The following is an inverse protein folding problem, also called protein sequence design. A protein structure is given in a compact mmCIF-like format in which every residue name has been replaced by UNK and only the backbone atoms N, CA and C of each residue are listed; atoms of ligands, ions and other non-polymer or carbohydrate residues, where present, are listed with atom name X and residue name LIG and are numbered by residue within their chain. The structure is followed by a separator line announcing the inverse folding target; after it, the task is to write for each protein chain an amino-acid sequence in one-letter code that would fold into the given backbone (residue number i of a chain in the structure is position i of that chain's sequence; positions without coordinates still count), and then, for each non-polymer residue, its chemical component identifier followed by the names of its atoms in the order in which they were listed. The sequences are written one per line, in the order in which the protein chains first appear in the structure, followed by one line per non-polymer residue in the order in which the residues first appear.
data_IF_593455982025
#
_entry.id   IF_593455982025
#
_cell.length_a   1.000
_cell.length_b   1.000
_cell.length_c   1.000
_cell.angle_alpha   90.00
_cell.angle_beta   90.00
_cell.angle_gamma   90.00
#
_symmetry.space_group_name_H-M   'P 1'
#
loop_
_entity.id
_entity.type
_entity.pdbx_description
1 polymer ?
#
# COMPACT_ATOMS: atom_id res chain seq x y z
N UNK A 1 -12.49 -11.95 5.22
CA UNK A 1 -11.48 -12.39 5.81
C UNK A 1 -10.60 -11.53 6.41
N UNK A 2 -10.60 -10.31 5.60
CA UNK A 2 -9.91 -9.46 7.12
C UNK A 2 -10.48 -8.78 8.19
N UNK A 3 -11.70 -8.77 8.11
CA UNK A 3 -12.17 -8.72 9.68
C UNK A 3 -12.35 -10.14 10.76
N UNK A 4 -11.60 -11.10 9.84
CA UNK A 4 -11.56 -12.19 10.48
C UNK A 4 -9.85 -12.16 11.59
N UNK A 5 -8.84 -11.93 10.67
CA UNK A 5 -7.48 -11.88 11.23
C UNK A 5 -6.98 -10.25 11.26
N UNK A 6 -7.55 -9.40 11.69
CA UNK A 6 -7.43 -8.15 11.97
C UNK A 6 -7.90 -7.77 13.76
N UNK A 7 -7.47 -6.92 14.58
CA UNK A 7 -7.58 -7.21 15.49
C UNK A 7 -6.22 -6.51 16.79
N UNK A 8 -6.90 -6.39 17.35
CA UNK A 8 -5.90 -5.96 18.82
C UNK A 8 -4.96 -6.98 19.59
N UNK A 9 -3.80 -7.64 19.59
CA UNK A 9 -3.23 -8.46 20.42
C UNK A 9 -2.41 -7.74 21.17
N UNK A 10 -2.85 -8.17 23.07
CA UNK A 10 -1.97 -7.51 23.88
C UNK A 10 -1.10 -7.63 24.30
N UNK A 11 -0.44 -8.62 23.46
CA UNK A 11 1.47 -9.01 23.55
C UNK A 11 1.84 -8.78 22.71
N UNK A 12 1.34 -7.77 21.48
CA UNK A 12 2.02 -6.87 20.77
C UNK A 12 2.04 -5.36 21.16
N UNK A 13 3.24 -4.50 22.13
CA UNK A 13 2.70 -3.17 21.65
C UNK A 13 2.45 -2.54 20.50
N UNK A 14 3.11 -2.70 19.61
CA UNK A 14 2.31 -1.77 18.09
C UNK A 14 1.17 -2.12 17.79
N UNK A 15 0.54 -3.29 18.65
CA UNK A 15 -1.27 -3.21 18.38
C UNK A 15 -1.84 -2.64 18.55
N UNK A 16 -2.65 -1.82 17.88
CA UNK A 16 -3.68 -0.56 17.69
C UNK A 16 -4.99 -1.13 19.07
N UNK A 17 -5.46 -0.54 19.69
CA UNK A 17 -6.30 -0.98 20.73
C UNK A 17 -7.92 -0.48 20.50
N UNK A 18 -8.13 -0.86 19.22
CA UNK A 18 -9.27 -0.52 18.45
C UNK A 18 -9.94 -1.92 17.97
N UNK A 19 -11.23 -1.47 18.03
CA UNK A 19 -12.32 -2.44 17.55
C UNK A 19 -12.22 -2.50 15.88
N UNK A 20 -12.57 -4.16 15.37
CA UNK A 20 -12.17 -3.86 13.94
C UNK A 20 -13.67 -3.64 13.56
N UNK A 21 -13.06 -2.76 12.45
CA UNK A 21 -14.49 -2.46 11.97
C UNK A 21 -15.39 -3.21 10.60
N UNK A 22 -16.42 -3.57 10.53
CA UNK A 22 -16.94 -4.09 9.90
C UNK A 22 -16.82 -3.62 8.16
N UNK A 23 -15.24 -4.11 7.36
CA UNK A 23 -15.03 -3.36 6.21
C UNK A 23 -16.49 -4.04 5.20
N UNK A 24 -17.02 -5.03 5.48
CA UNK A 24 -17.89 -5.45 4.23
C UNK A 24 -18.75 -4.16 3.92
N UNK A 25 -19.36 -3.31 5.23
CA UNK A 25 -20.18 -2.30 5.36
C UNK A 25 -19.78 -1.18 4.16
N UNK A 26 -18.71 -1.08 3.78
CA UNK A 26 -17.97 0.17 3.26
C UNK A 26 -18.21 -0.58 1.75
N UNK A 27 -18.35 -1.45 1.05
CA UNK A 27 -18.73 -2.26 0.07
C UNK A 27 -19.88 -1.36 -0.67
N UNK A 28 -19.85 -0.22 -0.79
CA UNK A 28 -21.23 0.21 -1.22
C UNK A 28 -21.56 0.11 -3.00
N UNK A 29 -20.26 -0.64 -3.82
CA UNK A 29 -20.38 0.04 -4.97
C UNK A 29 -20.70 0.73 -5.56
N UNK A 30 -20.62 2.14 -5.04
CA UNK A 30 -20.32 3.65 -5.52
C UNK A 30 -19.64 3.91 -5.26
N UNK A 31 -19.00 4.97 -6.41
CA UNK A 31 -17.56 5.57 -6.46
C UNK A 31 -18.11 7.06 -6.86
N UNK A 32 -19.23 7.49 -7.14
CA UNK A 32 -19.68 8.26 -7.62
C UNK A 32 -18.68 9.17 -6.57
N UNK A 33 -18.38 10.76 -7.49
CA UNK A 33 -17.59 11.84 -6.58
C UNK A 33 -16.16 11.25 -6.30
N UNK A 34 -15.55 9.78 -6.13
CA UNK A 34 -14.34 9.38 -5.74
C UNK A 34 -13.52 10.41 -6.55
N UNK A 35 -12.32 11.15 -6.27
CA UNK A 35 -11.48 11.74 -6.87
C UNK A 35 -9.87 10.95 -6.74
N UNK A 36 -9.33 10.95 -8.12
CA UNK A 36 -8.75 9.97 -8.01
C UNK A 36 -7.36 10.55 -8.86
N UNK A 37 -6.28 10.71 -9.01
CA UNK A 37 -5.28 11.30 -9.41
C UNK A 37 -4.14 10.20 -10.01
N UNK A 38 -3.87 10.76 -11.58
CA UNK A 38 -3.39 10.20 -12.11
C UNK A 38 -1.98 10.64 -12.28
N UNK A 39 -0.88 9.79 -12.03
CA UNK A 39 1.05 10.36 -11.82
C UNK A 39 1.51 10.30 -13.31
N UNK A 40 1.61 11.97 -13.56
CA UNK A 40 2.32 11.67 -14.73
C UNK A 40 3.77 11.10 -14.74
N UNK A 41 4.31 10.90 -13.54
CA UNK A 41 5.52 10.71 -13.65
C UNK A 41 5.44 8.51 -14.16
N UNK A 42 4.22 8.18 -13.50
CA UNK A 42 4.05 6.65 -13.69
C UNK A 42 3.92 6.70 -15.27
N UNK A 43 3.39 7.38 -16.04
CA UNK A 43 3.09 7.12 -17.42
C UNK A 43 4.35 7.49 -18.46
N UNK A 44 5.53 7.40 -17.83
CA UNK A 44 6.71 7.19 -18.97
C UNK A 44 6.65 6.40 -20.11
N UNK A 45 7.61 6.89 -20.78
CA UNK A 45 8.44 5.91 -21.94
C UNK A 45 8.76 4.70 -21.54
N UNK A 46 8.68 3.63 -21.69
CA UNK A 46 9.31 2.48 -21.63
C UNK A 46 8.22 1.47 -20.88
N UNK A 47 7.05 1.84 -20.57
CA UNK A 47 5.63 1.39 -20.04
C UNK A 47 5.14 0.55 -21.05
N UNK A 48 4.76 -1.04 -21.11
CA UNK A 48 4.38 -1.95 -21.99
C UNK A 48 3.16 -1.54 -22.38
N UNK A 49 3.04 -0.86 -23.50
CA UNK A 49 1.82 -0.97 -24.41
C UNK A 49 0.12 -1.45 -23.93
N UNK A 50 0.40 -2.54 -23.32
CA UNK A 50 -0.57 -3.53 -23.23
C UNK A 50 -1.08 -3.12 -21.74
N UNK A 51 0.16 -3.08 -20.69
CA UNK A 51 -0.25 -2.36 -19.51
C UNK A 51 -0.78 -1.51 -19.35
N UNK A 52 -0.21 0.08 -20.34
CA UNK A 52 -0.79 1.52 -20.77
C UNK A 52 -2.32 1.21 -21.24
N UNK A 53 -2.32 0.28 -21.70
CA UNK A 53 -3.75 -0.09 -22.22
C UNK A 53 -4.50 -0.46 -21.33
N UNK A 54 -4.43 -1.35 -20.30
CA UNK A 54 -5.28 -1.89 -19.81
C UNK A 54 -5.58 -0.86 -18.43
N UNK A 55 -4.54 0.13 -17.86
CA UNK A 55 -4.37 1.23 -17.27
C UNK A 55 -5.54 2.04 -17.70
N UNK A 56 -5.23 2.70 -19.01
CA UNK A 56 -6.53 3.31 -19.85
C UNK A 56 -7.63 2.94 -19.75
N UNK A 57 -8.19 1.91 -19.96
CA UNK A 57 -9.43 1.12 -19.62
C UNK A 57 -10.05 1.39 -18.33
N UNK A 58 -9.09 0.80 -17.32
CA UNK A 58 -9.81 1.09 -15.76
C UNK A 58 -10.05 2.23 -15.97
N UNK A 59 -9.32 3.37 -15.97
CA UNK A 59 -9.64 4.70 -15.56
C UNK A 59 -10.59 5.45 -16.51
N UNK A 60 -11.13 4.70 -17.53
CA UNK A 60 -12.37 5.16 -18.47
C UNK A 60 -13.44 4.58 -17.80
N UNK A 61 -13.02 3.45 -17.47
CA UNK A 61 -14.21 2.48 -16.56
C UNK A 61 -14.46 3.50 -15.12
N UNK A 62 -13.55 3.73 -14.30
CA UNK A 62 -13.82 4.21 -13.01
C UNK A 62 -14.84 5.74 -13.35
N UNK A 63 -14.32 6.53 -14.19
CA UNK A 63 -15.07 7.97 -15.11
C UNK A 63 -16.37 7.53 -15.11
N UNK A 64 -16.80 6.57 -15.72
CA UNK A 64 -18.37 6.23 -16.51
C UNK A 64 -19.12 5.82 -15.05
N UNK A 65 -18.32 5.47 -13.75
CA UNK A 65 -18.96 4.70 -13.01
C UNK A 65 -18.95 5.94 -11.94
N UNK A 66 -18.63 7.42 -12.17
CA UNK A 66 -18.74 8.45 -11.78
C UNK A 66 -17.50 8.94 -10.95
N UNK A 67 -16.47 8.60 -11.11
CA UNK A 67 -15.24 9.05 -10.53
C UNK A 67 -14.91 10.22 -11.31
N UNK A 68 -13.87 10.92 -10.71
CA UNK A 68 -12.97 11.83 -11.09
C UNK A 68 -11.90 11.66 -11.20
N UNK A 69 -11.14 12.03 -12.34
CA UNK A 69 -9.64 11.83 -13.05
C UNK A 69 -8.89 13.01 -12.83
N UNK A 70 -7.89 13.10 -12.27
CA UNK A 70 -7.31 14.47 -12.64
C UNK A 70 -5.70 13.97 -12.66
N UNK A 71 -5.02 14.63 -13.78
CA UNK A 71 -3.43 14.32 -14.00
C UNK A 71 -2.79 15.17 -12.41
N UNK A 72 -2.04 14.18 -11.65
CA UNK A 72 -1.16 14.85 -10.85
C UNK A 72 0.23 14.15 -11.19
N UNK A 73 1.09 15.39 -10.06
CA UNK A 73 2.74 14.98 -10.22
C UNK A 73 3.55 14.78 -8.71
N UNK A 74 3.88 13.56 -9.17
CA UNK A 74 4.86 13.44 -7.91
C UNK A 74 6.49 13.32 -8.24
N UNK A 75 6.63 14.78 -8.19
CA UNK A 75 8.24 14.82 -8.34
C UNK A 75 9.26 14.01 -7.83
N UNK A 76 9.10 13.48 -6.73
CA UNK A 76 10.25 13.05 -6.07
C UNK A 76 10.10 11.18 -6.02
N UNK A 77 9.27 10.53 -7.38
CA UNK A 77 8.98 9.30 -7.50
C UNK A 77 10.52 8.58 -8.25
N UNK A 78 11.12 9.48 -8.88
CA UNK A 78 12.58 9.00 -9.31
C UNK A 78 13.47 8.76 -8.07
N UNK A 79 13.59 9.02 -7.23
CA UNK A 79 14.13 8.75 -6.19
C UNK A 79 13.35 7.92 -4.76
N UNK A 80 12.35 7.48 -5.49
CA UNK A 80 11.81 6.12 -4.77
C UNK A 80 12.08 4.81 -4.57
N UNK A 81 12.64 4.37 -5.46
CA UNK A 81 13.28 2.96 -5.32
C UNK A 81 14.84 3.59 -4.25
N UNK A 82 15.39 3.94 -4.82
CA UNK A 82 17.17 4.45 -4.18
C UNK A 82 16.46 4.82 -2.76
N UNK A 83 15.63 5.82 -1.95
CA UNK A 83 15.17 5.84 -1.23
C UNK A 83 14.78 4.35 0.02
N UNK A 84 14.07 3.79 -1.12
CA UNK A 84 13.63 2.42 -0.06
C UNK A 84 14.71 1.68 -0.13
N UNK A 85 15.72 1.72 -1.02
CA UNK A 85 16.77 0.82 -0.77
C UNK A 85 17.74 1.00 0.41
N UNK A 86 17.99 2.50 1.08
CA UNK A 86 18.51 2.71 1.99
C UNK A 86 17.87 2.83 3.11
N UNK A 87 16.70 3.11 3.29
CA UNK A 87 15.95 3.31 4.36
C UNK A 87 15.74 1.90 5.23
N UNK A 88 14.71 1.01 4.18
CA UNK A 88 14.36 0.07 4.74
C UNK A 88 15.45 -1.31 5.12
N UNK A 89 16.59 -1.59 4.24
CA UNK A 89 17.78 -2.08 4.94
C UNK A 89 18.39 -1.42 6.11
N UNK A 90 18.79 -0.30 6.33
CA UNK A 90 19.33 0.61 7.29
C UNK A 90 18.42 0.50 8.93
N UNK A 91 16.86 0.57 8.55
CA UNK A 91 15.78 0.57 9.44
C UNK A 91 16.17 -1.28 10.22
N UNK A 92 15.69 -2.03 9.34
CA UNK A 92 16.01 -3.37 9.36
C UNK A 92 17.18 -4.11 10.10
N UNK A 93 18.27 -3.54 9.94
CA UNK A 93 19.49 -3.87 10.48
C UNK A 93 19.50 -3.25 11.68
N UNK A 94 18.88 -2.12 12.65
CA UNK A 94 18.71 -1.29 13.38
C UNK A 94 17.86 -2.56 14.58
N UNK A 95 16.60 -2.42 13.70
CA UNK A 95 15.76 -2.99 14.27
C UNK A 95 15.96 -4.64 14.58
N UNK A 96 16.73 -5.41 13.61
CA UNK A 96 17.18 -7.06 14.07
C UNK A 96 18.54 -7.31 14.83
N UNK A 97 19.09 -5.97 14.75
CA UNK A 97 20.72 -5.79 15.80
C UNK A 97 20.41 -6.33 17.33
N UNK A 98 19.25 -6.40 17.70
CA UNK A 98 19.01 -7.09 18.97
C UNK A 98 18.83 -8.94 19.33
N UNK A 99 18.54 -9.06 17.83
CA UNK A 99 18.06 -10.58 17.80
C UNK A 99 19.28 -11.30 17.56
N UNK A 100 20.00 -11.96 18.40
CA UNK A 100 20.86 -12.87 18.11
C UNK A 100 21.05 -14.31 18.22
N UNK A 101 19.55 -14.78 17.78
CA UNK A 101 18.85 -16.41 17.27
C UNK A 101 19.37 -16.88 18.85
N UNK A 102 19.49 -16.45 19.67
CA UNK A 102 19.90 -17.73 21.27
C UNK A 102 19.14 -17.00 21.85
N UNK A 103 18.87 -15.88 22.22
CA UNK A 103 18.20 -15.08 23.15
C UNK A 103 16.84 -14.60 23.36
N UNK A 104 16.08 -14.54 21.82
CA UNK A 104 15.29 -14.13 21.19
C UNK A 104 14.75 -14.51 20.26
N UNK A 105 13.52 -15.04 20.51
CA UNK A 105 12.79 -16.16 19.45
C UNK A 105 12.03 -17.05 19.63
N UNK A 106 11.53 -17.98 19.20
CA UNK A 106 11.69 -19.46 18.94
C UNK A 106 12.70 -20.35 19.06
N UNK A 107 12.75 -21.18 19.84
CA UNK A 107 14.04 -21.85 20.44
C UNK A 107 13.49 -22.94 20.07
N UNK A 108 13.47 -24.19 19.10
CA UNK A 108 13.40 -25.85 19.40
C UNK A 108 14.65 -26.53 20.30
N UNK A 109 14.56 -26.99 21.30
CA UNK A 109 15.44 -27.81 22.48
C UNK A 109 15.27 -29.21 21.56
#
# INVERSE_FOLDING_TARGET
MLKVIAGHDARDSTSVPQSVPDYATALTGDIKGLKLGLPKEYMIGGLDPEVKAAVDAAVRQLQSLGASVEEISLPHTDYAAATYYILAPAEASANLARFDGIRYGARVD
#
